data_IF_742376627475
#
_entry.id   IF_742376627475
#
_cell.length_a   1.000
_cell.length_b   1.000
_cell.length_c   1.000
_cell.angle_alpha   90.00
_cell.angle_beta   90.00
_cell.angle_gamma   90.00
#
_symmetry.space_group_name_H-M   'P 1'
#
loop_
_entity.id
_entity.type
_entity.pdbx_description
1 polymer ?
#
# COMPACT_ATOMS: atom_id res chain seq x y z
N UNK A 1 -13.20 -6.64 -13.38
CA UNK A 1 -13.17 -6.26 -14.37
C UNK A 1 -11.54 -5.45 -14.61
N UNK A 2 -11.16 -5.67 -15.95
CA UNK A 2 -9.68 -4.87 -15.99
C UNK A 2 -9.51 -3.72 -15.82
N UNK A 3 -8.26 -3.61 -15.67
CA UNK A 3 -8.30 -2.14 -14.69
C UNK A 3 -7.99 -1.17 -16.31
N UNK A 4 -8.73 0.31 -16.48
CA UNK A 4 -8.55 1.17 -17.37
C UNK A 4 -7.44 1.38 -18.64
N UNK A 5 -7.45 1.36 -19.64
CA UNK A 5 -5.70 1.50 -20.47
C UNK A 5 -4.72 2.68 -19.70
N UNK A 6 -3.65 2.08 -19.74
CA UNK A 6 -2.70 2.69 -18.97
C UNK A 6 -2.51 2.79 -17.48
N UNK A 7 -3.48 1.91 -16.65
CA UNK A 7 -3.21 1.74 -15.33
C UNK A 7 -2.46 0.58 -15.33
N UNK A 8 -2.27 0.17 -14.47
CA UNK A 8 -1.37 -0.67 -13.59
C UNK A 8 -2.65 -1.30 -12.49
N UNK A 9 -1.82 -2.39 -11.94
CA UNK A 9 -2.77 -3.37 -11.36
C UNK A 9 -2.34 -4.35 -10.52
N UNK A 10 -2.14 -3.94 -8.85
CA UNK A 10 -1.65 -5.05 -8.26
C UNK A 10 -3.01 -5.96 -7.58
N UNK A 11 -2.88 -7.03 -6.95
CA UNK A 11 -3.66 -7.75 -6.41
C UNK A 11 -2.90 -8.44 -4.63
N UNK A 12 -3.58 -8.16 -3.62
CA UNK A 12 -3.08 -8.92 -2.30
C UNK A 12 -4.05 -9.66 -2.01
N UNK A 13 -3.76 -10.39 -1.21
CA UNK A 13 -4.89 -10.89 -0.04
C UNK A 13 -4.09 -11.37 1.35
N UNK A 14 -4.55 -10.94 2.44
CA UNK A 14 -3.99 -11.50 3.72
C UNK A 14 -5.05 -12.00 4.56
N UNK A 15 -4.57 -12.85 5.73
CA UNK A 15 -5.42 -12.95 6.86
C UNK A 15 -5.26 -12.07 7.93
N UNK A 16 -6.45 -12.00 8.82
CA UNK A 16 -6.22 -11.23 10.10
C UNK A 16 -7.15 -12.63 11.08
N UNK A 17 -6.21 -12.48 12.34
CA UNK A 17 -7.35 -13.81 13.15
C UNK A 17 -8.41 -12.64 14.53
N UNK A 18 -9.33 -12.17 13.43
CA UNK A 18 -10.21 -11.91 14.19
C UNK A 18 -11.47 -11.77 13.16
N UNK A 19 -12.82 -11.84 14.00
CA UNK A 19 -14.25 -11.99 13.34
C UNK A 19 -14.11 -10.68 11.84
N UNK A 20 -14.93 -11.01 10.88
CA UNK A 20 -15.19 -10.03 9.85
C UNK A 20 -16.06 -8.83 9.88
N UNK A 21 -16.83 -8.95 10.90
CA UNK A 21 -17.11 -7.66 11.59
C UNK A 21 -15.87 -6.35 12.63
N UNK A 22 -14.91 -7.39 12.84
CA UNK A 22 -13.87 -6.16 13.69
C UNK A 22 -13.24 -5.87 12.51
N UNK A 23 -12.62 -6.17 11.82
CA UNK A 23 -11.90 -6.26 10.31
C UNK A 23 -12.43 -5.23 9.37
N UNK A 24 -13.79 -5.40 9.39
CA UNK A 24 -14.51 -4.46 8.39
C UNK A 24 -14.54 -3.62 9.39
N UNK A 25 -14.92 -3.16 10.34
CA UNK A 25 -14.94 -1.54 11.60
C UNK A 25 -13.68 -0.88 11.49
N UNK A 26 -12.57 -2.02 11.74
CA UNK A 26 -11.53 -1.23 11.70
C UNK A 26 -11.04 -0.98 10.25
N UNK A 27 -11.01 -1.68 9.03
CA UNK A 27 -10.80 -1.02 7.66
C UNK A 27 -11.91 0.55 7.28
N UNK A 28 -12.99 0.62 8.15
CA UNK A 28 -13.73 1.65 7.83
C UNK A 28 -13.15 2.98 8.60
N UNK A 29 -12.33 2.50 9.71
CA UNK A 29 -11.74 3.50 10.41
C UNK A 29 -10.89 3.79 9.38
N UNK A 30 -11.12 5.86 9.62
CA UNK A 30 -9.71 6.28 8.58
C UNK A 30 -8.13 6.69 10.01
N UNK A 31 -8.84 7.23 10.81
CA UNK A 31 -7.56 7.10 12.02
C UNK A 31 -6.73 5.83 12.03
N UNK A 32 -7.02 4.68 12.44
CA UNK A 32 -6.79 3.48 12.89
C UNK A 32 -6.26 2.85 11.33
N UNK A 33 -6.88 3.01 10.30
CA UNK A 33 -5.82 2.35 8.83
C UNK A 33 -5.09 3.46 8.74
N UNK A 34 -4.49 5.29 8.77
CA UNK A 34 -3.60 5.56 8.76
C UNK A 34 -2.69 5.17 9.59
N UNK A 35 -2.79 4.78 10.97
CA UNK A 35 -2.11 4.25 11.54
C UNK A 35 -1.07 3.09 11.89
N UNK A 36 -1.98 2.11 10.79
CA UNK A 36 -1.61 1.34 10.35
C UNK A 36 -0.52 1.22 8.50
N UNK A 37 -0.64 2.33 8.37
CA UNK A 37 -0.05 2.43 6.56
C UNK A 37 1.41 3.53 7.38
N UNK A 38 2.35 2.41 6.78
CA UNK A 38 4.23 2.93 7.11
C UNK A 38 4.27 4.70 6.28
N UNK A 39 4.63 5.64 7.04
CA UNK A 39 4.40 6.76 6.60
C UNK A 39 3.48 7.63 5.85
N UNK A 40 2.13 7.01 6.12
CA UNK A 40 1.07 7.76 6.11
C UNK A 40 0.99 8.97 7.09
N UNK A 41 0.16 9.99 6.86
CA UNK A 41 0.05 11.34 7.83
C UNK A 41 -1.44 11.04 7.45
N UNK A 42 -2.54 11.15 8.30
CA UNK A 42 -3.95 11.80 8.35
C UNK A 42 -3.70 13.22 8.55
N UNK A 43 -4.14 13.87 7.65
CA UNK A 43 -4.71 15.73 7.33
C UNK A 43 -5.90 16.00 8.40
N UNK A 44 -7.30 15.44 7.38
CA UNK A 44 -8.34 15.76 7.23
C UNK A 44 -9.33 14.52 7.24
N UNK A 45 -10.50 14.16 7.92
CA UNK A 45 -11.30 13.00 7.44
C UNK A 45 -12.91 13.60 7.33
N UNK A 46 -13.72 13.46 6.63
CA UNK A 46 -14.98 13.28 7.08
C UNK A 46 -15.86 11.99 6.95
N UNK A 47 -17.04 11.82 6.44
CA UNK A 47 -17.11 9.86 6.29
C UNK A 47 -17.17 9.17 4.83
N UNK A 48 -16.91 10.04 4.28
CA UNK A 48 -16.45 9.45 2.83
C UNK A 48 -15.49 9.84 2.20
N UNK A 49 -14.79 10.82 2.82
CA UNK A 49 -13.56 11.47 2.35
C UNK A 49 -12.38 11.42 3.61
N UNK A 50 -11.18 11.88 2.66
CA UNK A 50 -9.73 12.07 3.30
C UNK A 50 -8.99 12.32 2.75
N UNK A 51 -8.11 13.17 3.42
CA UNK A 51 -6.91 13.88 3.08
C UNK A 51 -5.76 13.60 4.05
N UNK A 52 -5.09 13.64 3.11
CA UNK A 52 -3.43 13.02 3.58
C UNK A 52 -2.10 13.22 2.98
N UNK A 53 -1.15 12.42 3.93
CA UNK A 53 0.14 12.42 2.91
C UNK A 53 0.78 11.12 3.31
N UNK A 54 1.88 10.49 1.91
CA UNK A 54 2.35 9.34 2.12
C UNK A 54 3.57 9.70 1.78
N UNK A 55 4.29 9.26 2.68
CA UNK A 55 6.12 9.09 2.10
C UNK A 55 6.64 7.87 2.49
N UNK A 56 7.25 7.51 1.07
CA UNK A 56 7.40 6.04 0.80
C UNK A 56 9.15 6.81 0.36
N UNK A 57 10.16 6.24 1.34
CA UNK A 57 11.28 5.75 0.73
C UNK A 57 12.05 4.20 0.42
N UNK A 58 12.60 4.19 -0.64
CA UNK A 58 12.92 2.72 -0.85
C UNK A 58 14.76 3.01 -2.29
N UNK A 59 15.32 2.93 -1.04
CA UNK A 59 16.63 3.17 -1.78
C UNK A 59 16.68 4.66 -2.43
N UNK A 60 17.36 4.80 -3.92
CA UNK A 60 17.14 6.22 -4.07
C UNK A 60 15.98 7.02 -4.30
N UNK A 61 14.93 5.73 -4.10
CA UNK A 61 13.39 6.78 -4.70
C UNK A 61 12.94 7.31 -3.07
N UNK A 62 12.87 8.81 -3.18
CA UNK A 62 12.00 9.40 -1.97
C UNK A 62 10.93 9.98 -2.16
N UNK A 63 9.35 9.17 -2.29
CA UNK A 63 8.34 10.05 -2.99
C UNK A 63 7.90 10.24 -1.68
N UNK A 64 6.76 12.21 -1.78
CA UNK A 64 6.12 12.53 -0.83
C UNK A 64 4.85 12.89 -1.50
N UNK A 65 3.70 12.17 -1.46
CA UNK A 65 2.34 12.32 -1.95
C UNK A 65 1.45 12.81 -0.97
N UNK A 66 1.13 13.91 -1.57
CA UNK A 66 0.26 14.85 -0.51
C UNK A 66 -1.41 14.39 -1.50
N UNK A 67 -2.23 14.08 -0.86
CA UNK A 67 -3.29 13.73 -2.04
C UNK A 67 -4.80 13.77 -1.02
N UNK A 68 -5.85 13.50 -1.70
CA UNK A 68 -7.35 13.17 -1.21
C UNK A 68 -7.95 11.69 -1.54
N UNK A 69 -8.73 11.20 -1.10
CA UNK A 69 -9.68 9.91 -1.14
C UNK A 69 -10.98 10.53 -0.99
N UNK A 70 -12.22 9.93 -2.07
CA UNK A 70 -13.05 8.97 -1.14
C UNK A 70 -13.75 8.05 -1.29
N UNK A 71 -14.55 7.59 -0.43
CA UNK A 71 -14.11 5.95 -0.14
C UNK A 71 -16.22 5.82 -0.33
N UNK A 72 -16.81 4.48 -0.99
CA UNK A 72 -17.82 4.30 -1.24
C UNK A 72 -17.82 2.73 -0.45
N UNK A 73 -18.50 2.45 1.22
CA UNK A 73 -18.78 1.20 1.22
C UNK A 73 -20.18 0.37 1.14
N UNK A 74 -20.06 -0.90 1.39
CA UNK A 74 -21.59 -1.77 1.18
C UNK A 74 -21.01 -2.22 2.04
N UNK A 75 -21.64 -2.11 3.78
CA UNK A 75 -21.97 -2.98 4.89
C UNK A 75 -22.30 -4.24 5.02
N UNK A 76 -23.22 -4.34 4.18
CA UNK A 76 -23.98 -5.58 3.69
C UNK A 76 -22.70 -7.01 3.16
N UNK A 77 -21.99 -6.06 2.30
CA UNK A 77 -21.10 -7.13 1.46
C UNK A 77 -20.00 -7.18 1.96
N UNK A 78 -19.78 -6.50 3.06
CA UNK A 78 -18.57 -5.81 3.46
C UNK A 78 -17.38 -5.24 2.54
N UNK A 79 -17.56 -5.10 1.35
CA UNK A 79 -17.00 -4.15 0.56
C UNK A 79 -16.80 -2.61 -0.10
N UNK A 80 -15.23 -2.35 0.28
CA UNK A 80 -15.00 -0.81 0.16
C UNK A 80 -14.20 -0.47 -1.48
N UNK A 81 -14.78 0.45 -1.88
CA UNK A 81 -14.09 1.40 -2.84
C UNK A 81 -13.21 2.90 -2.42
N UNK A 82 -11.96 2.43 -2.26
CA UNK A 82 -12.05 4.04 -2.83
C UNK A 82 -10.74 4.37 -3.72
N UNK A 83 -11.36 5.92 -4.12
CA UNK A 83 -10.95 6.92 -5.62
C UNK A 83 -9.98 7.77 -4.95
N UNK A 84 -8.59 7.79 -4.85
CA UNK A 84 -7.55 8.55 -5.25
C UNK A 84 -6.77 9.42 -6.43
N UNK A 85 -6.37 10.48 -5.65
CA UNK A 85 -5.65 11.13 -6.37
C UNK A 85 -4.32 11.24 -5.52
N UNK A 86 -3.52 12.05 -5.76
CA UNK A 86 -2.28 12.20 -5.36
C UNK A 86 -0.92 12.99 -5.83
N UNK A 87 -0.29 13.80 -5.67
CA UNK A 87 0.79 14.63 -6.23
C UNK A 87 1.99 14.63 -5.30
N UNK A 88 3.38 14.37 -5.71
CA UNK A 88 4.88 14.50 -5.27
C UNK A 88 5.34 15.60 -5.88
N UNK A 89 4.91 16.87 -4.78
CA UNK A 89 5.45 18.10 -5.82
C UNK A 89 7.27 17.93 -6.28
N UNK A 90 8.29 17.23 -5.16
CA UNK A 90 9.47 17.81 -5.42
C UNK A 90 10.19 16.96 -6.73
N UNK A 91 9.09 15.52 -7.04
CA UNK A 91 9.36 14.92 -8.45
C UNK A 91 8.70 15.59 -9.37
N UNK A 92 7.32 16.36 -9.33
CA UNK A 92 6.69 16.74 -10.50
C UNK A 92 5.52 15.72 -10.65
N UNK A 93 5.30 14.16 -10.08
CA UNK A 93 4.77 13.22 -10.13
C UNK A 93 3.46 13.47 -9.64
N UNK A 94 2.44 12.84 -10.36
CA UNK A 94 1.12 12.62 -10.05
C UNK A 94 0.59 10.95 -10.36
N UNK A 95 -0.17 10.88 -9.13
CA UNK A 95 -1.02 9.27 -9.20
C UNK A 95 -2.46 9.54 -9.22
N UNK A 96 -3.16 8.52 -9.51
CA UNK A 96 -4.43 8.39 -9.47
C UNK A 96 -4.54 7.04 -9.15
N UNK A 97 -5.73 6.21 -8.11
CA UNK A 97 -5.86 5.27 -7.85
C UNK A 97 -7.32 4.88 -7.54
N UNK A 98 -7.52 3.80 -7.97
CA UNK A 98 -9.07 3.21 -7.18
C UNK A 98 -8.35 1.79 -6.84
N UNK A 99 -9.08 1.47 -5.59
CA UNK A 99 -8.62 0.43 -4.54
C UNK A 99 -10.31 -0.23 -4.08
N UNK A 100 -10.40 -1.82 -4.24
CA UNK A 100 -11.28 -1.73 -3.87
C UNK A 100 -10.79 -3.01 -2.75
N UNK A 101 -11.53 -2.93 -1.44
CA UNK A 101 -10.87 -4.24 -0.51
C UNK A 101 -12.62 -4.86 -0.46
N UNK A 102 -12.41 -6.20 0.20
CA UNK A 102 -12.98 -7.10 1.08
C UNK A 102 -13.15 -8.13 1.44
N UNK A 103 -13.97 -8.07 2.88
CA UNK A 103 -13.48 -8.86 4.13
C UNK A 103 -14.49 -10.43 3.44
N UNK A 104 -13.84 -11.27 4.08
CA UNK A 104 -14.09 -12.73 3.92
C UNK A 104 -14.17 -13.51 5.33
N UNK A 105 -15.01 -14.24 5.61
CA UNK A 105 -14.96 -15.23 6.73
C UNK A 105 -13.85 -15.92 6.37
N UNK A 106 -13.23 -16.49 7.19
CA UNK A 106 -12.11 -17.49 7.30
C UNK A 106 -12.25 -18.53 8.41
N UNK A 107 -11.84 -19.86 8.41
CA UNK A 107 -11.73 -20.79 9.30
C UNK A 107 -11.31 -20.23 10.47
N UNK A 108 -12.03 -20.31 11.78
CA UNK A 108 -11.86 -20.26 13.01
C UNK A 108 -11.68 -19.14 13.36
N UNK A 109 -13.08 -18.36 13.18
CA UNK A 109 -13.26 -16.23 13.43
C UNK A 109 -12.04 -15.95 12.99
N UNK A 110 -11.23 -16.31 12.19
CA UNK A 110 -10.01 -15.12 11.37
C UNK A 110 -11.31 -14.56 10.38
N UNK A 111 -10.20 -14.12 9.07
CA UNK A 111 -10.97 -13.45 8.26
C UNK A 111 -10.04 -13.09 7.05
N UNK A 112 -10.21 -12.91 5.78
CA UNK A 112 -9.26 -13.22 4.44
C UNK A 112 -9.67 -11.56 4.17
N UNK A 113 -9.23 -10.80 3.51
CA UNK A 113 -8.96 -9.32 3.09
C UNK A 113 -8.23 -9.58 2.00
N UNK A 114 -8.85 -9.06 0.97
CA UNK A 114 -8.69 -9.47 -0.91
C UNK A 114 -8.59 -7.93 -1.05
N UNK A 115 -7.45 -7.28 -1.26
CA UNK A 115 -7.52 -6.46 -2.00
C UNK A 115 -7.13 -6.44 -3.58
N UNK A 116 -7.78 -5.16 -3.99
CA UNK A 116 -7.40 -4.99 -5.64
C UNK A 116 -7.07 -3.42 -6.15
N UNK A 117 -5.88 -3.24 -6.28
CA UNK A 117 -5.15 -1.49 -6.18
C UNK A 117 -5.02 -1.60 -8.15
N UNK A 118 -5.65 -0.62 -8.72
CA UNK A 118 -5.67 -0.24 -9.86
C UNK A 118 -4.85 1.16 -9.84
N UNK A 119 -3.95 1.54 -10.68
CA UNK A 119 -3.29 2.76 -10.39
C UNK A 119 -2.64 3.08 -11.54
N UNK A 120 -2.35 4.88 -11.82
CA UNK A 120 -1.69 5.39 -12.38
C UNK A 120 -0.32 6.29 -11.92
N UNK A 121 0.67 5.85 -12.59
CA UNK A 121 1.71 7.37 -11.99
C UNK A 121 2.41 8.14 -13.02
N UNK A 122 2.80 9.44 -13.23
CA UNK A 122 2.77 10.38 -14.37
C UNK A 122 3.73 11.10 -13.87
N UNK A 123 4.90 12.03 -14.97
CA UNK A 123 5.76 12.46 -14.38
C UNK A 123 6.95 11.60 -13.86
N UNK A 124 7.74 11.98 -13.20
CA UNK A 124 9.44 11.93 -13.03
C UNK A 124 9.15 10.11 -12.77
N UNK A 125 8.09 9.73 -11.98
CA UNK A 125 8.17 8.92 -11.04
C UNK A 125 7.26 7.44 -12.15
N UNK A 126 6.70 7.72 -13.25
CA UNK A 126 5.91 7.15 -13.99
C UNK A 126 7.08 6.00 -14.50
N UNK A 127 8.47 6.15 -14.54
CA UNK A 127 9.11 4.90 -14.85
C UNK A 127 9.49 4.39 -13.57
N UNK A 128 9.25 4.22 -12.51
CA UNK A 128 8.60 3.35 -11.13
C UNK A 128 7.96 2.38 -11.42
N UNK A 129 7.07 2.68 -12.58
CA UNK A 129 5.37 2.09 -12.89
C UNK A 129 5.80 0.71 -14.04
N UNK A 130 6.60 1.42 -14.54
CA UNK A 130 7.27 0.59 -15.47
C UNK A 130 8.09 -0.62 -15.51
N UNK A 131 9.61 -0.19 -14.40
CA UNK A 131 9.87 -1.27 -13.71
C UNK A 131 9.60 -2.33 -13.14
N UNK A 132 7.97 -2.06 -12.47
CA UNK A 132 7.70 -2.73 -11.54
C UNK A 132 8.45 -2.70 -9.96
N UNK A 133 8.99 -1.58 -9.93
CA UNK A 133 9.51 -1.39 -8.56
C UNK A 133 7.78 -0.63 -7.73
N UNK A 134 7.20 -0.10 -8.54
CA UNK A 134 6.10 0.77 -8.17
C UNK A 134 5.05 -0.86 -6.88
N UNK A 135 4.71 -1.65 -7.81
CA UNK A 135 4.30 -2.87 -7.30
C UNK A 135 4.62 -3.55 -6.28
N UNK A 136 5.82 -3.94 -6.14
CA UNK A 136 7.01 -4.50 -5.14
C UNK A 136 6.74 -3.43 -3.96
N UNK A 137 6.67 -2.27 -4.43
CA UNK A 137 6.47 -1.31 -2.91
C UNK A 137 4.81 -1.28 -2.39
N UNK A 138 4.17 -1.72 -3.44
CA UNK A 138 2.76 -1.68 -2.94
C UNK A 138 2.78 -3.26 -2.01
N UNK A 139 3.27 -3.75 -2.34
CA UNK A 139 3.46 -5.40 -1.64
C UNK A 139 3.91 -5.21 -0.27
N UNK A 140 4.95 -4.59 -0.50
CA UNK A 140 5.06 -4.48 1.13
C UNK A 140 4.60 -3.53 1.78
N UNK A 141 3.75 -2.82 1.14
CA UNK A 141 3.16 -1.47 2.33
C UNK A 141 1.54 -2.48 2.88
N UNK A 142 1.60 -3.11 2.04
CA UNK A 142 0.25 -4.06 2.55
C UNK A 142 0.73 -4.81 3.50
N UNK A 143 1.97 -5.72 3.09
CA UNK A 143 2.35 -6.67 4.02
C UNK A 143 2.22 -6.41 5.48
N UNK A 144 3.10 -4.92 5.47
CA UNK A 144 3.19 -4.41 6.71
C UNK A 144 2.08 -3.72 7.62
N UNK A 145 1.12 -3.32 6.94
CA UNK A 145 -0.21 -2.73 6.99
C UNK A 145 -1.39 -3.85 7.73
N UNK A 146 -1.04 -4.88 6.96
CA UNK A 146 -1.90 -5.95 7.40
C UNK A 146 -1.07 -6.38 8.91
N UNK A 147 0.09 -6.32 8.96
CA UNK A 147 0.87 -6.93 10.27
C UNK A 147 0.65 -6.18 11.27
N UNK A 148 0.26 -4.72 10.79
CA UNK A 148 0.19 -3.66 11.90
C UNK A 148 -0.97 -3.64 12.57
N UNK A 149 -2.53 -3.51 11.67
CA UNK A 149 -3.49 -3.90 11.95
C UNK A 149 -3.88 -5.36 12.75
N UNK A 150 -3.20 -6.10 12.51
CA UNK A 150 -3.03 -7.35 13.39
C UNK A 150 -3.24 -7.16 14.91
N UNK A 151 -1.87 -6.58 14.93
CA UNK A 151 -1.07 -6.05 16.22
C UNK A 151 -1.94 -5.11 16.72
N UNK A 152 -2.82 -4.12 16.04
CA UNK A 152 -3.60 -3.23 16.80
C UNK A 152 -4.82 -3.44 17.24
N UNK A 153 -5.17 -4.71 16.60
CA UNK A 153 -6.43 -5.14 16.66
C UNK A 153 -6.48 -6.46 17.92
N UNK A 154 -5.49 -6.66 18.49
CA UNK A 154 -4.53 -7.63 20.15
C UNK A 154 -4.50 -6.29 21.03
N UNK A 155 -4.70 -5.17 20.76
CA UNK A 155 -4.38 -4.20 21.71
C UNK A 155 -3.30 -4.20 22.08
N UNK A 156 -2.11 -4.67 21.19
CA UNK A 156 -0.55 -4.11 20.89
C UNK A 156 -0.64 -2.74 20.85
N UNK A 157 -0.14 -1.58 21.87
CA UNK A 157 0.21 -0.55 21.21
C UNK A 157 1.07 -0.06 19.40
N UNK A 158 0.22 0.28 19.02
CA UNK A 158 0.75 -0.10 17.64
C UNK A 158 2.77 0.89 17.53
N UNK A 159 3.09 0.13 16.96
CA UNK A 159 4.39 0.78 16.48
C UNK A 159 4.28 2.19 16.43
N UNK A 160 5.41 2.88 16.67
CA UNK A 160 5.42 4.26 16.40
C UNK A 160 5.97 4.68 14.74
N UNK A 161 5.01 5.72 14.58
CA UNK A 161 4.94 6.05 13.20
C UNK A 161 6.50 6.26 12.83
N UNK A 162 6.75 5.36 12.24
CA UNK A 162 8.31 5.41 11.36
C UNK A 162 8.10 5.53 10.10
N UNK A 163 8.62 6.35 9.48
CA UNK A 163 8.58 6.36 8.08
C UNK A 163 8.99 4.77 7.46
N UNK A 164 8.46 4.00 6.48
CA UNK A 164 8.57 2.89 5.71
C UNK A 164 10.34 2.89 5.47
N UNK A 165 10.84 2.77 6.42
CA UNK A 165 12.77 2.17 5.92
C UNK A 165 12.50 0.67 5.93
N UNK A 166 11.64 0.20 4.41
CA UNK A 166 12.13 -0.95 3.90
C UNK A 166 13.27 -1.24 4.16
N UNK A 167 14.11 -2.35 4.54
CA UNK A 167 15.05 -2.66 5.64
C UNK A 167 15.89 -2.57 4.31
N UNK A 168 16.76 -0.96 4.54
CA UNK A 168 17.49 -0.81 3.03
C UNK A 168 18.65 -2.02 2.98
N UNK A 169 19.06 -2.92 4.12
CA UNK A 169 20.22 -4.04 3.96
C UNK A 169 19.68 -4.75 3.20
N UNK A 170 18.69 -5.50 3.35
CA UNK A 170 18.00 -6.23 2.59
C UNK A 170 18.08 -5.89 1.18
N UNK A 171 17.51 -4.88 0.78
CA UNK A 171 17.55 -4.13 -1.07
C UNK A 171 19.13 -4.00 -1.18
N UNK A 172 20.17 -3.53 -0.59
CA UNK A 172 21.05 -2.90 -1.33
C UNK A 172 22.10 -4.73 -1.43
N UNK A 173 21.91 -5.61 -0.24
CA UNK A 173 22.63 -6.91 -1.30
C UNK A 173 21.54 -7.61 -2.37
N UNK A 174 20.41 -7.35 -2.25
CA UNK A 174 19.89 -7.96 -3.63
C UNK A 174 20.44 -7.41 -4.51
N UNK A 175 20.50 -5.93 -4.82
CA UNK A 175 21.06 -5.24 -5.66
C UNK A 175 22.12 -5.36 -5.89
N UNK A 176 23.35 -5.54 -4.68
CA UNK A 176 25.05 -6.21 -4.98
C UNK A 176 24.71 -7.45 -5.67
N UNK A 177 24.15 -8.14 -5.39
CA UNK A 177 24.48 -9.45 -6.37
C UNK A 177 23.91 -9.49 -7.44
N UNK A 178 23.01 -8.82 -7.79
CA UNK A 178 22.30 -8.65 -9.49
C UNK A 178 23.67 -7.45 -9.95
N UNK A 179 23.94 -7.03 -9.35
CA UNK A 179 25.28 -6.27 -10.46
C UNK A 179 26.39 -7.21 -10.37
N UNK A 180 27.24 -7.70 -9.27
CA UNK A 180 27.90 -8.63 -9.17
C UNK A 180 27.70 -9.91 -10.47
N UNK A 181 26.18 -10.54 -10.51
CA UNK A 181 26.09 -11.65 -11.21
C UNK A 181 26.36 -10.99 -12.96
N UNK A 182 25.55 -9.98 -12.87
CA UNK A 182 26.22 -9.11 -14.57
C UNK A 182 27.63 -9.15 -14.63
N UNK A 183 28.85 -8.57 -13.61
CA UNK A 183 29.95 -8.47 -14.19
C UNK A 183 30.73 -9.99 -13.65
N UNK A 184 30.04 -11.09 -13.82
CA UNK A 184 30.82 -12.35 -13.72
C UNK A 184 30.22 -13.24 -15.08
N UNK A 185 28.99 -12.65 -15.58
CA UNK A 185 28.03 -13.60 -16.37
C UNK A 185 29.33 -13.32 -17.84
N UNK A 186 30.06 -12.12 -17.92
CA UNK A 186 30.57 -11.72 -19.48
C UNK A 186 31.48 -12.13 -20.32
N UNK A 187 32.37 -13.28 -19.42
CA UNK A 187 33.48 -13.93 -20.15
C UNK A 187 33.55 -15.37 -20.68
N UNK A 188 32.67 -15.64 -21.23
CA UNK A 188 32.42 -17.23 -22.28
C UNK A 188 31.81 -16.69 -23.46
N UNK A 189 32.81 -16.00 -24.48
CA UNK A 189 32.41 -15.82 -25.62
C UNK A 189 33.93 -16.03 -26.21
#
# INVERSE_FOLDING_TARGET
PAPPAGWTRFEETFSIARPPATVWAALCDFPMVASCVPGAELIEHGADHVRGRLVVAVGPIKAAFAGSAKIVRDETRRIGRVQGAGSDKASGSRSRAEATFRVEPESRDGSRVVLVVDYVLQGTLAQVSRSGVAQEIGRRLVATFAANLDAALAGDTAPARTPAALDAKALLWASLKAWLGRLLGRSRG
#
